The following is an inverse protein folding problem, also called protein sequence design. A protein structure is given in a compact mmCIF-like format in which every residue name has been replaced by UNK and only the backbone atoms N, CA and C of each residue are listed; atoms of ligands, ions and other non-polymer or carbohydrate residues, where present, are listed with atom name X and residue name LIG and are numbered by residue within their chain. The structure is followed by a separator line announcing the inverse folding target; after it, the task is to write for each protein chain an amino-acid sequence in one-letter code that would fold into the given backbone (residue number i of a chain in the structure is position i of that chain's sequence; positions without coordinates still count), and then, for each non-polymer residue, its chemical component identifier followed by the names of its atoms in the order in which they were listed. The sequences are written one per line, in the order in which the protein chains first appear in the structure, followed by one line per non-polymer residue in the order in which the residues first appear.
data_IF_047148107341
#
_entry.id   IF_047148107341
#
_cell.length_a   1.000
_cell.length_b   1.000
_cell.length_c   1.000
_cell.angle_alpha   90.00
_cell.angle_beta   90.00
_cell.angle_gamma   90.00
#
_symmetry.space_group_name_H-M   'P 1'
#
loop_
_entity.id
_entity.type
_entity.pdbx_description
1 polymer ?
#
# COMPACT_ATOMS: atom_id res chain seq x y z
N UNK A 1 -5.05 -28.46 -5.35
CA UNK A 1 -6.09 -28.83 -5.47
C UNK A 1 -6.76 -29.07 -4.09
N UNK A 2 -8.13 -29.02 -4.24
CA UNK A 2 -8.70 -28.71 -2.63
C UNK A 2 -9.84 -29.74 -3.08
N UNK A 3 -10.40 -29.99 -1.77
CA UNK A 3 -11.35 -31.23 -1.85
C UNK A 3 -12.69 -31.00 -2.45
N UNK A 4 -12.91 -31.67 -3.23
CA UNK A 4 -15.03 -30.87 -4.20
C UNK A 4 -15.60 -31.58 -2.79
N UNK A 5 -17.00 -30.97 -2.89
CA UNK A 5 -18.28 -31.53 -2.43
C UNK A 5 -18.70 -33.06 -2.88
N UNK A 6 -18.86 -33.03 -4.45
CA UNK A 6 -18.79 -33.91 -5.65
C UNK A 6 -17.60 -35.01 -5.56
N UNK A 7 -18.10 -36.62 -5.03
CA UNK A 7 -17.00 -37.81 -5.39
C UNK A 7 -16.18 -37.74 -6.44
N UNK A 8 -16.69 -37.77 -7.32
CA UNK A 8 -16.07 -37.50 -8.82
C UNK A 8 -15.25 -36.30 -9.23
N UNK A 9 -15.58 -35.52 -8.78
CA UNK A 9 -15.14 -34.07 -9.27
C UNK A 9 -13.57 -33.76 -8.62
N UNK A 10 -12.60 -33.02 -9.31
CA UNK A 10 -11.43 -32.32 -8.67
C UNK A 10 -11.18 -30.68 -8.67
N UNK A 11 -11.45 -30.45 -7.86
CA UNK A 11 -10.89 -29.02 -7.86
C UNK A 11 -9.45 -28.46 -7.81
N UNK A 12 -8.88 -27.43 -9.07
CA UNK A 12 -7.53 -27.01 -9.46
C UNK A 12 -7.80 -25.79 -9.57
N UNK A 13 -6.81 -24.84 -8.05
CA UNK A 13 -6.95 -24.02 -8.06
C UNK A 13 -5.50 -23.01 -8.91
N UNK A 14 -5.41 -22.68 -9.41
CA UNK A 14 -4.61 -21.58 -10.29
C UNK A 14 -4.14 -20.05 -9.93
N UNK A 15 -3.37 -19.54 -9.23
CA UNK A 15 -2.80 -18.11 -9.41
C UNK A 15 -2.41 -17.78 -10.44
N UNK A 16 -2.93 -16.51 -11.26
CA UNK A 16 -2.11 -16.20 -12.51
C UNK A 16 -2.07 -14.32 -12.07
N UNK A 17 -0.81 -13.71 -12.75
CA UNK A 17 -1.05 -12.51 -12.71
C UNK A 17 -2.17 -11.73 -13.10
N UNK A 18 -2.23 -10.50 -12.01
CA UNK A 18 -3.95 -9.70 -12.32
C UNK A 18 -3.95 -9.12 -14.02
N UNK A 19 -2.92 -8.88 -14.45
CA UNK A 19 -1.98 -7.87 -15.22
C UNK A 19 -1.41 -6.51 -14.65
N UNK A 20 -1.95 -5.34 -15.17
CA UNK A 20 -0.92 -4.43 -15.13
C UNK A 20 -1.48 -3.80 -13.63
N UNK A 21 -0.74 -3.01 -12.58
CA UNK A 21 -0.96 -2.56 -11.29
C UNK A 21 -0.57 -1.09 -11.42
N UNK A 22 -1.52 -0.09 -10.83
CA UNK A 22 -1.35 1.37 -10.69
C UNK A 22 -1.17 1.05 -9.12
N UNK A 23 0.25 1.87 -8.82
CA UNK A 23 0.87 1.88 -7.13
C UNK A 23 0.65 3.40 -7.10
N UNK A 24 -0.04 3.57 -6.67
CA UNK A 24 -0.31 5.28 -5.92
C UNK A 24 0.27 5.14 -4.32
N UNK A 25 1.12 6.16 -4.41
CA UNK A 25 2.24 6.44 -2.98
C UNK A 25 2.53 7.30 -2.28
N UNK A 26 2.35 7.54 -1.16
CA UNK A 26 2.68 9.16 -0.51
C UNK A 26 3.17 9.03 0.37
N UNK A 27 4.08 10.52 0.52
CA UNK A 27 4.93 11.25 0.78
C UNK A 27 5.74 10.54 2.29
N UNK A 28 5.18 10.20 3.08
CA UNK A 28 5.55 9.88 4.16
C UNK A 28 6.82 8.60 4.02
N UNK A 29 6.60 7.95 3.63
CA UNK A 29 7.72 6.73 3.30
C UNK A 29 7.84 6.62 2.32
N UNK A 30 8.76 7.14 0.93
CA UNK A 30 8.19 6.89 -0.65
C UNK A 30 8.79 6.08 -0.69
N UNK A 31 10.49 5.12 -0.22
CA UNK A 31 10.90 4.15 -0.49
C UNK A 31 9.86 3.02 -0.02
N UNK A 32 9.78 2.67 1.24
CA UNK A 32 9.12 1.44 1.99
C UNK A 32 8.12 1.28 1.00
N UNK A 33 7.37 2.43 0.96
CA UNK A 33 5.51 2.04 0.47
C UNK A 33 5.60 2.23 -0.80
N UNK A 34 6.75 2.77 -1.78
CA UNK A 34 6.47 1.85 -3.18
C UNK A 34 7.20 0.84 -3.65
N UNK A 35 8.39 0.27 -2.46
CA UNK A 35 8.98 -0.78 -2.67
C UNK A 35 8.03 -2.03 -2.69
N UNK A 36 7.58 -2.07 -1.51
CA UNK A 36 6.08 -2.85 -0.99
C UNK A 36 5.22 -3.31 -2.20
N UNK A 37 4.67 -2.03 -2.66
CA UNK A 37 3.73 -2.35 -4.11
C UNK A 37 4.19 -2.65 -5.17
N UNK A 38 5.81 -2.43 -6.02
CA UNK A 38 6.38 -2.59 -6.72
C UNK A 38 7.12 -4.34 -6.57
N UNK A 39 7.70 -4.77 -5.14
CA UNK A 39 7.72 -6.19 -5.32
C UNK A 39 6.82 -6.83 -4.86
N UNK A 40 5.41 -6.61 -4.71
CA UNK A 40 4.68 -7.73 -4.61
C UNK A 40 4.39 -7.99 -5.83
N UNK A 41 3.95 -6.60 -7.11
CA UNK A 41 3.77 -6.64 -8.34
C UNK A 41 4.32 -7.89 -8.89
N UNK A 42 5.78 -7.79 -9.06
CA UNK A 42 6.98 -7.89 -9.75
C UNK A 42 6.64 -9.82 -9.16
N UNK A 43 6.41 -9.84 -8.10
CA UNK A 43 6.44 -11.24 -7.12
C UNK A 43 5.02 -12.44 -7.74
N UNK A 44 4.12 -11.28 -8.46
CA UNK A 44 2.81 -12.09 -8.88
C UNK A 44 2.77 -11.56 -10.19
N UNK A 45 4.39 -11.26 -11.00
CA UNK A 45 3.89 -11.82 -12.66
C UNK A 45 3.54 -10.60 -13.37
N UNK A 46 2.99 -9.30 -12.32
CA UNK A 46 2.23 -8.16 -12.89
C UNK A 46 3.31 -6.99 -13.45
N UNK A 47 3.03 -6.41 -14.45
CA UNK A 47 3.53 -4.84 -14.33
C UNK A 47 3.05 -4.12 -13.59
N UNK A 48 3.76 -2.79 -13.07
CA UNK A 48 3.16 -1.66 -12.08
C UNK A 48 3.73 -0.39 -12.98
N UNK A 49 3.11 0.48 -12.66
CA UNK A 49 3.18 1.85 -12.92
C UNK A 49 3.16 2.44 -11.56
N UNK A 50 4.06 2.86 -11.57
CA UNK A 50 4.11 3.84 -9.86
C UNK A 50 3.94 5.22 -9.97
N UNK A 51 2.84 5.58 -9.42
CA UNK A 51 2.86 7.34 -8.96
C UNK A 51 3.29 7.39 -7.15
N UNK A 52 4.09 7.86 -7.35
CA UNK A 52 4.47 8.81 -6.40
C UNK A 52 4.07 10.06 -6.13
N UNK A 53 4.27 10.78 -4.50
CA UNK A 53 3.34 11.73 -4.34
C UNK A 53 4.83 12.70 -5.08
N UNK A 54 3.92 14.15 -4.97
CA UNK A 54 4.54 15.12 -5.70
C UNK A 54 5.60 15.78 -5.46
N UNK A 55 5.58 15.63 -3.96
CA UNK A 55 6.44 16.03 -2.80
C UNK A 55 7.57 15.28 -2.61
N UNK A 56 7.94 14.19 -3.12
CA UNK A 56 8.72 12.88 -2.92
C UNK A 56 9.39 12.16 -4.21
N UNK A 57 9.23 12.61 -5.46
CA UNK A 57 9.32 11.64 -5.96
C UNK A 57 10.76 11.14 -6.58
N UNK A 58 11.47 11.79 -6.29
CA UNK A 58 13.41 11.38 -6.24
C UNK A 58 13.13 10.17 -5.49
N UNK A 59 13.06 9.85 -4.74
CA UNK A 59 13.42 8.38 -4.10
C UNK A 59 13.10 7.66 -4.99
N UNK A 60 11.59 7.66 -5.31
CA UNK A 60 10.80 6.63 -5.89
C UNK A 60 11.60 6.43 -7.15
N UNK A 61 11.61 7.21 -7.88
CA UNK A 61 12.84 7.05 -9.06
C UNK A 61 13.56 6.95 -9.16
N UNK A 62 14.41 6.86 -7.94
CA UNK A 62 15.83 6.00 -7.59
C UNK A 62 15.81 4.24 -8.21
N UNK A 63 14.74 4.27 -6.87
CA UNK A 63 14.27 2.70 -6.89
C UNK A 63 13.80 1.88 -8.39
N UNK A 64 13.61 2.39 -9.40
CA UNK A 64 12.88 2.32 -10.07
C UNK A 64 13.51 2.22 -11.26
N UNK A 65 15.15 2.95 -11.23
CA UNK A 65 16.38 2.84 -11.66
C UNK A 65 16.93 1.22 -11.31
N UNK A 66 17.27 1.33 -9.54
CA UNK A 66 17.61 0.33 -9.28
C UNK A 66 16.74 -0.75 -10.07
N UNK A 67 15.73 -1.19 -9.96
CA UNK A 67 14.86 -1.59 -10.50
C UNK A 67 15.34 -2.84 -11.73
N UNK A 68 15.87 -1.73 -12.59
CA UNK A 68 16.54 -1.57 -14.20
C UNK A 68 17.87 -2.10 -13.97
N UNK A 69 18.39 -1.78 -13.14
CA UNK A 69 20.06 -1.99 -13.17
C UNK A 69 19.80 -3.13 -12.67
N UNK A 70 19.00 -3.93 -11.72
CA UNK A 70 19.29 -4.91 -11.23
C UNK A 70 18.28 -6.17 -12.45
N UNK A 71 18.08 -6.05 -13.76
CA UNK A 71 17.88 -6.88 -14.35
C UNK A 71 15.78 -6.84 -15.01
N UNK A 72 15.31 -5.99 -14.30
CA UNK A 72 14.23 -6.03 -14.61
C UNK A 72 14.02 -5.28 -15.76
N UNK A 73 12.96 -6.24 -16.71
CA UNK A 73 12.52 -5.35 -18.37
C UNK A 73 12.26 -4.41 -18.46
N UNK A 74 12.52 -3.72 -19.34
CA UNK A 74 11.87 -2.11 -20.08
C UNK A 74 9.95 -2.44 -20.04
N UNK A 75 9.93 -0.95 -19.48
CA UNK A 75 8.10 -1.73 -19.27
C UNK A 75 7.46 -2.45 -18.39
N UNK A 76 8.44 -2.91 -17.41
CA UNK A 76 7.22 -3.86 -16.68
C UNK A 76 7.39 -2.88 -15.28
N UNK A 77 8.47 -2.21 -14.57
CA UNK A 77 8.46 -1.02 -13.68
C UNK A 77 8.64 0.55 -14.80
N UNK A 78 7.38 1.09 -14.15
CA UNK A 78 7.20 2.24 -15.01
C UNK A 78 6.76 3.63 -13.81
N UNK A 79 7.19 4.34 -13.86
CA UNK A 79 6.87 6.04 -13.20
C UNK A 79 6.26 7.18 -13.89
N UNK A 80 5.34 7.35 -12.85
CA UNK A 80 4.22 8.70 -13.46
C UNK A 80 4.50 9.55 -12.59
N UNK A 81 5.07 11.29 -12.80
CA UNK A 81 5.01 12.06 -11.98
C UNK A 81 4.84 13.12 -12.49
N UNK A 82 3.43 14.22 -11.75
CA UNK A 82 2.86 15.10 -11.73
C UNK A 82 1.41 15.10 -11.28
N UNK A 83 0.59 15.73 -11.54
CA UNK A 83 -0.69 16.46 -10.92
C UNK A 83 -1.23 14.81 -10.81
N UNK A 84 -1.32 15.22 -9.09
CA UNK A 84 -2.26 13.40 -8.57
C UNK A 84 -3.45 13.02 -9.25
N UNK A 85 -4.76 14.45 -9.50
CA UNK A 85 -5.79 14.66 -10.19
C UNK A 85 -5.85 13.65 -11.49
N UNK A 86 -4.99 14.05 -12.29
CA UNK A 86 -5.00 13.80 -13.83
C UNK A 86 -4.54 12.64 -13.67
N UNK A 87 -2.93 12.12 -13.25
CA UNK A 87 -2.58 11.05 -13.56
C UNK A 87 -3.13 9.72 -12.95
N UNK A 88 -3.79 10.07 -11.79
CA UNK A 88 -5.12 8.92 -11.28
C UNK A 88 -6.46 8.79 -12.02
N UNK A 89 -6.99 9.75 -12.47
CA UNK A 89 -7.72 9.42 -13.62
C UNK A 89 -7.71 8.75 -14.69
N UNK A 90 -6.75 9.18 -15.54
CA UNK A 90 -6.06 8.60 -16.12
C UNK A 90 -5.86 7.20 -16.10
N UNK A 91 -5.46 6.85 -14.91
CA UNK A 91 -5.05 5.07 -14.75
C UNK A 91 -6.04 4.69 -14.68
N UNK A 92 -7.44 5.23 -13.67
CA UNK A 92 -8.81 4.32 -13.15
C UNK A 92 -9.59 4.64 -14.47
N UNK A 93 -9.42 5.04 -15.63
CA UNK A 93 -10.26 5.20 -16.68
C UNK A 93 -9.65 4.04 -18.05
N UNK A 94 -8.02 3.76 -17.49
CA UNK A 94 -7.65 2.66 -18.59
C UNK A 94 -8.30 1.65 -18.38
N UNK A 95 -8.62 0.94 -19.36
CA UNK A 95 -8.87 -0.34 -19.45
C UNK A 95 -7.26 -1.59 -19.46
N UNK A 96 -6.27 -1.01 -19.32
CA UNK A 96 -5.40 -1.82 -19.16
C UNK A 96 -4.84 -2.08 -17.72
N UNK A 97 -5.56 -1.17 -17.16
CA UNK A 97 -5.12 -0.78 -15.42
C UNK A 97 -6.02 -2.17 -14.83
N UNK A 98 -5.77 -3.57 -14.22
CA UNK A 98 -6.41 -4.38 -13.55
C UNK A 98 -6.42 -4.16 -12.16
N UNK A 99 -5.67 -3.24 -11.39
CA UNK A 99 -5.33 -3.55 -10.34
C UNK A 99 -4.99 -2.37 -9.73
N UNK A 100 -5.40 -1.72 -8.83
CA UNK A 100 -5.02 -0.13 -8.31
C UNK A 100 -4.38 -0.52 -6.55
N UNK A 101 -3.87 0.03 -6.24
CA UNK A 101 -2.72 -0.51 -4.86
C UNK A 101 -2.45 1.13 -4.45
N UNK A 102 -3.02 1.56 -3.16
CA UNK A 102 -2.77 2.71 -3.34
C UNK A 102 -3.08 2.96 -1.07
N UNK A 103 -2.15 3.36 -0.85
CA UNK A 103 -1.60 4.38 0.03
C UNK A 103 -1.62 5.71 0.40
N UNK A 104 -2.86 5.92 1.48
CA UNK A 104 -3.17 7.75 1.41
C UNK A 104 -4.38 7.87 2.57
N UNK A 105 -4.77 9.03 2.62
CA UNK A 105 -6.40 9.16 3.39
C UNK A 105 -7.24 9.06 2.95
N UNK A 106 -8.06 8.09 3.69
CA UNK A 106 -9.39 7.56 4.06
C UNK A 106 -10.27 8.48 2.39
N UNK A 107 -10.36 10.35 2.89
CA UNK A 107 -10.74 10.63 1.49
C UNK A 107 -10.81 10.30 0.39
N UNK A 108 -9.21 10.16 0.06
CA UNK A 108 -8.83 9.94 -1.51
C UNK A 108 -8.94 8.49 -1.84
N UNK A 109 -8.83 7.48 -0.64
CA UNK A 109 -9.46 6.12 -0.59
C UNK A 109 -10.70 5.95 -1.25
N UNK A 110 -11.88 6.94 -0.76
CA UNK A 110 -13.17 6.60 -1.40
C UNK A 110 -13.45 7.47 -2.61
N UNK A 111 -12.74 8.24 -3.15
CA UNK A 111 -12.46 8.35 -4.39
C UNK A 111 -11.96 7.54 -5.38
N UNK A 112 -10.72 6.72 -5.26
CA UNK A 112 -10.40 5.84 -5.90
C UNK A 112 -11.35 4.68 -5.93
N UNK A 113 -11.49 4.28 -4.66
CA UNK A 113 -13.10 3.08 -4.72
C UNK A 113 -13.84 3.54 -5.54
N UNK A 114 -14.46 4.66 -6.13
CA UNK A 114 -15.60 4.94 -6.37
C UNK A 114 -15.90 4.83 -8.00
N UNK A 115 -14.15 5.61 -8.34
CA UNK A 115 -13.69 5.63 -9.41
C UNK A 115 -13.28 3.94 -10.16
N UNK A 116 -12.50 3.26 -9.57
CA UNK A 116 -12.34 1.69 -10.07
C UNK A 116 -13.24 0.72 -9.98
N UNK A 117 -14.40 1.40 -9.24
CA UNK A 117 -15.89 0.60 -9.86
C UNK A 117 -16.67 0.61 -10.86
N UNK A 118 -16.32 1.48 -11.67
CA UNK A 118 -16.92 2.07 -12.96
C UNK A 118 -16.35 0.57 -13.93
N UNK A 119 -14.77 0.20 -14.13
CA UNK A 119 -14.32 -0.51 -14.06
C UNK A 119 -13.65 -1.64 -13.58
N UNK A 120 -14.24 -2.14 -12.45
CA UNK A 120 -14.36 -3.61 -12.11
C UNK A 120 -13.34 -3.57 -11.74
N UNK A 121 -12.42 -2.55 -11.54
CA UNK A 121 -10.56 -2.79 -11.16
C UNK A 121 -10.32 -3.52 -9.52
N UNK A 122 -9.64 -4.29 -9.35
CA UNK A 122 -9.49 -4.96 -7.96
C UNK A 122 -8.70 -3.58 -7.16
N UNK A 123 -8.94 -3.47 -5.96
CA UNK A 123 -8.50 -2.46 -5.43
C UNK A 123 -7.88 -3.13 -3.64
N UNK A 124 -6.58 -2.72 -3.68
CA UNK A 124 -5.89 -2.61 -2.22
C UNK A 124 -5.47 -1.01 -1.36
N UNK A 125 -6.14 -0.84 -0.90
CA UNK A 125 -6.11 -0.19 0.13
C UNK A 125 -5.64 0.30 1.43
N UNK A 126 -4.41 0.93 1.78
CA UNK A 126 -3.85 0.81 2.81
C UNK A 126 -4.27 2.55 3.36
N UNK A 127 -5.25 2.68 4.23
CA UNK A 127 -5.78 3.91 5.02
C UNK A 127 -5.51 4.43 6.39
N UNK A 128 -5.43 5.64 6.70
CA UNK A 128 -5.43 6.48 7.97
C UNK A 128 -6.33 5.45 8.68
N UNK A 129 -5.61 5.34 9.87
CA UNK A 129 -6.18 4.50 11.14
C UNK A 129 -6.32 5.12 12.46
N UNK A 130 -6.54 4.39 13.24
CA UNK A 130 -6.55 5.22 14.99
C UNK A 130 -5.65 4.53 15.70
N UNK A 131 -4.70 3.06 15.55
CA UNK A 131 -3.74 2.62 16.20
C UNK A 131 -3.52 2.68 18.11
N UNK A 132 -4.48 2.36 18.51
CA UNK A 132 -5.13 2.58 19.82
C UNK A 132 -3.97 2.02 20.35
N UNK A 133 -3.28 2.61 21.48
CA UNK A 133 -2.19 2.27 22.40
C UNK A 133 -2.73 1.63 23.83
N UNK A 134 -2.72 0.37 24.36
CA UNK A 134 -3.63 0.06 25.41
C UNK A 134 -2.42 -0.05 26.30
N UNK A 135 -2.54 0.30 27.89
CA UNK A 135 -1.17 -0.15 28.68
C UNK A 135 -2.05 -0.85 29.92
N UNK A 136 -1.51 -2.39 30.40
CA UNK A 136 -1.79 -3.16 31.36
C UNK A 136 -1.17 -2.38 32.75
N UNK A 137 -1.75 -2.31 33.59
CA UNK A 137 -1.59 -1.96 35.15
C UNK A 137 -0.08 -3.10 35.14
N UNK A 138 0.00 -4.32 34.94
CA UNK A 138 1.78 -5.30 35.35
C UNK A 138 2.70 -4.49 34.85
N UNK A 139 3.02 -3.32 33.86
CA UNK A 139 3.83 -3.13 33.05
C UNK A 139 4.79 -1.95 33.33
N UNK A 140 6.32 -1.68 33.07
CA UNK A 140 7.02 -1.11 33.65
C UNK A 140 6.60 0.38 32.64
N UNK A 141 6.49 1.19 33.55
CA UNK A 141 5.87 2.65 32.76
C UNK A 141 6.82 3.47 32.18
N UNK A 142 8.20 3.24 32.63
CA UNK A 142 9.39 4.17 31.88
C UNK A 142 9.51 3.32 30.17
N UNK A 143 9.18 1.77 30.55
CA UNK A 143 9.08 1.28 29.18
C UNK A 143 8.10 1.44 28.14
N UNK A 144 7.38 1.66 28.70
CA UNK A 144 5.99 2.06 28.08
C UNK A 144 6.05 3.66 27.82
N UNK A 145 6.42 4.94 28.49
CA UNK A 145 7.20 5.94 27.87
C UNK A 145 7.99 6.10 26.41
N UNK A 146 8.68 5.05 26.46
CA UNK A 146 9.60 5.65 25.95
C UNK A 146 9.19 4.35 24.35
N UNK A 147 8.16 3.05 24.64
CA UNK A 147 7.68 2.67 23.03
C UNK A 147 6.83 4.28 22.84
N UNK A 148 5.96 4.03 23.68
CA UNK A 148 4.79 5.92 23.16
C UNK A 148 5.39 6.51 22.40
N UNK A 149 6.72 7.10 23.00
CA UNK A 149 7.05 8.69 22.64
C UNK A 149 8.03 8.09 21.00
N UNK A 150 8.35 6.67 21.30
CA UNK A 150 8.96 5.85 20.18
C UNK A 150 8.06 6.24 18.32
N UNK A 151 7.18 5.27 18.71
CA UNK A 151 5.63 4.84 18.03
C UNK A 151 4.98 6.12 17.96
N UNK A 152 5.34 7.35 18.90
CA UNK A 152 4.19 8.94 17.99
C UNK A 152 5.12 9.58 17.60
N UNK A 153 6.47 9.95 17.81
CA UNK A 153 7.44 10.74 17.40
C UNK A 153 8.25 10.27 15.80
N UNK A 154 8.29 9.11 15.76
CA UNK A 154 8.82 8.77 14.51
C UNK A 154 8.82 9.27 13.24
N UNK A 155 9.57 9.72 12.48
CA UNK A 155 9.20 10.49 11.44
C UNK A 155 8.36 11.77 11.76
N UNK A 156 8.56 12.51 12.63
CA UNK A 156 8.16 13.46 13.24
C UNK A 156 6.52 13.64 13.38
N UNK A 157 5.88 12.42 13.47
CA UNK A 157 4.48 11.56 13.67
C UNK A 157 3.69 11.73 12.50
N UNK A 158 4.44 11.37 11.32
CA UNK A 158 3.79 11.65 10.13
C UNK A 158 4.25 9.88 9.57
N UNK A 159 3.08 8.92 10.65
CA UNK A 159 3.12 7.80 10.43
C UNK A 159 1.91 7.37 10.50
N UNK A 160 1.32 6.51 9.44
CA UNK A 160 -0.22 5.94 9.72
C UNK A 160 -0.63 4.65 10.65
N UNK A 161 0.43 4.04 11.36
CA UNK A 161 0.51 3.06 12.11
C UNK A 161 0.52 4.20 13.35
N UNK A 162 0.77 5.00 13.93
CA UNK A 162 1.55 6.02 15.29
C UNK A 162 0.18 6.24 15.73
N UNK A 163 0.22 5.82 17.06
CA UNK A 163 -1.05 5.63 17.99
C UNK A 163 -1.66 7.17 18.27
N UNK A 164 -2.82 7.23 18.08
CA UNK A 164 -3.78 8.45 18.49
C UNK A 164 -4.42 8.19 19.41
N UNK A 165 -5.14 7.12 19.78
CA UNK A 165 -5.64 6.91 21.32
C UNK A 165 -4.47 6.36 22.17
N UNK A 166 -4.68 6.68 23.39
CA UNK A 166 -3.74 6.18 24.44
C UNK A 166 -4.92 5.78 26.04
N UNK A 167 -4.70 4.38 26.00
CA UNK A 167 -5.58 3.78 27.57
C UNK A 167 -4.77 3.54 28.25
N UNK A 168 -5.48 3.83 29.55
CA UNK A 168 -3.86 2.68 30.49
C UNK A 168 -5.41 2.19 31.68
N UNK A 169 -5.10 0.38 31.72
CA UNK A 169 -6.21 -0.16 32.01
C UNK A 169 -5.60 -0.21 33.67
N UNK A 170 -6.61 0.06 34.77
CA UNK A 170 -6.17 -0.04 36.10
C UNK A 170 -7.13 -1.06 36.72
N UNK A 171 -6.89 -1.87 37.37
CA UNK A 171 -7.48 -2.93 38.43
C UNK A 171 -8.15 -2.70 39.21
N UNK A 172 -9.56 -2.45 39.44
CA UNK A 172 -10.47 -2.25 40.59
C UNK A 172 -10.68 -3.23 41.57
#
# INVERSE_FOLDING_TARGET
TQQSRFPDTRVHVYYQPVGVVAALVPWNFPIVLAARKISTSLAAGCSVICKPDVITPGAVMELVNICKEAGVPDGVVNLLSGDPAEISNELLESDIIKKVSITGSTRVGKIILKKAADKVQRVTMELSGHSPFSVCEDVDMNKVADIAITGKFRNNGQVCISPVSYTHLRAH
#
